data_IF_995473657530
#
_entry.id   IF_995473657530
#
_cell.length_a   1.000
_cell.length_b   1.000
_cell.length_c   1.000
_cell.angle_alpha   90.00
_cell.angle_beta   90.00
_cell.angle_gamma   90.00
#
_symmetry.space_group_name_H-M   'P 1'
#
loop_
_entity.id
_entity.type
_entity.pdbx_description
1 polymer ?
#
# COMPACT_ATOMS: atom_id res chain seq x y z
N UNK A 1 13.44 -3.17 -21.04
CA UNK A 1 12.37 -2.54 -19.22
C UNK A 1 11.17 -1.22 -19.55
N UNK A 2 10.39 -1.12 -19.87
CA UNK A 2 9.40 0.01 -20.13
C UNK A 2 10.44 1.25 -18.82
N UNK A 3 10.19 2.47 -19.17
CA UNK A 3 10.35 3.45 -17.97
C UNK A 3 9.23 3.19 -17.55
N UNK A 4 10.16 3.47 -15.83
CA UNK A 4 8.86 3.46 -14.93
C UNK A 4 7.86 5.01 -14.79
N UNK A 5 6.54 4.72 -14.30
CA UNK A 5 5.67 6.21 -14.64
C UNK A 5 6.47 6.77 -13.50
N UNK A 6 6.93 6.38 -12.00
CA UNK A 6 7.39 7.03 -11.01
C UNK A 6 8.50 6.72 -10.78
N UNK A 7 9.88 7.24 -10.49
CA UNK A 7 11.14 6.71 -10.27
C UNK A 7 11.70 8.01 -8.80
N UNK A 8 11.63 7.19 -8.00
CA UNK A 8 12.31 7.70 -6.20
C UNK A 8 13.83 7.01 -6.22
N UNK A 9 14.46 8.20 -6.86
CA UNK A 9 16.25 8.04 -6.74
C UNK A 9 16.88 8.20 -5.50
N UNK A 10 17.00 7.54 -4.34
CA UNK A 10 17.36 8.18 -3.13
C UNK A 10 17.27 9.69 -2.43
N UNK A 11 16.28 9.29 -2.91
CA UNK A 11 14.90 11.07 -1.35
C UNK A 11 16.00 10.61 -0.07
N UNK A 12 16.08 11.90 0.16
CA UNK A 12 16.43 11.95 1.90
C UNK A 12 15.94 13.12 1.56
N UNK A 13 15.29 13.18 3.52
CA UNK A 13 14.43 14.86 3.75
C UNK A 13 14.99 14.62 5.04
N UNK A 14 15.36 15.60 5.87
CA UNK A 14 15.20 15.84 6.89
C UNK A 14 14.89 17.06 7.73
N UNK A 15 14.07 17.16 9.18
CA UNK A 15 13.75 17.80 9.68
C UNK A 15 14.41 18.24 10.64
N UNK A 16 15.61 19.29 10.97
CA UNK A 16 16.26 19.37 12.18
C UNK A 16 17.24 18.38 12.44
N UNK A 17 17.35 17.80 13.48
CA UNK A 17 18.27 16.25 13.50
C UNK A 17 17.55 15.16 13.11
N UNK A 18 16.36 14.99 13.03
CA UNK A 18 15.56 13.80 12.36
C UNK A 18 15.05 13.60 10.73
N UNK A 19 15.96 12.35 10.11
CA UNK A 19 15.22 11.92 9.06
C UNK A 19 14.06 11.53 9.14
N UNK A 20 13.07 12.37 8.20
CA UNK A 20 12.14 11.54 7.88
C UNK A 20 11.98 10.77 6.82
N UNK A 21 12.90 10.83 5.77
CA UNK A 21 12.81 9.91 4.70
C UNK A 21 14.60 9.75 4.80
N UNK A 22 15.33 8.46 4.25
CA UNK A 22 16.78 8.16 4.91
C UNK A 22 16.80 7.48 3.21
N UNK A 23 17.52 7.51 2.40
CA UNK A 23 17.91 7.46 1.13
C UNK A 23 16.69 6.48 0.17
N UNK A 24 15.61 6.70 0.36
CA UNK A 24 14.27 5.79 -0.28
C UNK A 24 14.57 5.64 -1.65
N UNK A 25 14.45 4.27 -2.03
CA UNK A 25 14.51 3.85 -3.22
C UNK A 25 13.50 3.22 -4.12
N UNK A 26 12.33 3.49 -4.69
CA UNK A 26 11.83 2.41 -5.43
C UNK A 26 11.03 3.05 -7.05
N UNK A 27 10.72 2.13 -7.63
CA UNK A 27 9.80 2.46 -9.06
C UNK A 27 8.48 2.05 -9.00
N UNK A 28 7.84 2.96 -9.56
CA UNK A 28 6.45 2.36 -9.58
C UNK A 28 6.08 1.98 -11.27
N UNK A 29 5.84 1.14 -12.04
CA UNK A 29 5.81 0.56 -13.04
C UNK A 29 4.25 1.18 -13.93
N UNK A 30 4.25 1.80 -14.92
CA UNK A 30 2.81 2.00 -15.45
C UNK A 30 1.66 1.41 -15.30
N UNK A 31 0.27 1.92 -15.03
CA UNK A 31 -0.18 1.13 -14.61
C UNK A 31 -0.65 0.35 -13.18
N UNK A 32 0.65 0.76 -12.88
CA UNK A 32 0.94 -0.40 -10.94
C UNK A 32 -0.13 0.54 -10.13
N UNK A 33 -0.76 -0.41 -8.91
CA UNK A 33 -1.32 0.46 -7.88
C UNK A 33 0.16 0.08 -6.90
N UNK A 34 0.61 1.21 -6.17
CA UNK A 34 1.57 0.63 -5.17
C UNK A 34 1.51 0.72 -4.08
N UNK A 35 1.38 -0.04 -2.93
CA UNK A 35 0.98 0.28 -1.63
C UNK A 35 1.93 0.86 -0.86
N UNK A 36 2.23 1.85 -0.47
CA UNK A 36 2.89 2.40 0.45
C UNK A 36 2.95 2.17 2.33
N UNK A 37 3.13 1.59 2.54
CA UNK A 37 3.24 0.92 4.26
C UNK A 37 4.10 1.46 4.96
N UNK A 38 3.98 1.08 6.95
CA UNK A 38 4.34 1.58 7.60
C UNK A 38 3.88 2.15 8.89
N UNK A 39 4.48 2.47 9.96
CA UNK A 39 3.68 2.91 10.95
C UNK A 39 3.49 3.98 10.99
N UNK A 40 2.73 4.99 11.65
CA UNK A 40 2.23 6.34 11.76
C UNK A 40 3.81 6.81 12.48
N UNK A 41 4.13 8.05 11.50
CA UNK A 41 5.30 8.55 11.65
C UNK A 41 6.73 7.95 10.84
N UNK A 42 6.43 6.72 10.07
CA UNK A 42 7.59 6.13 9.45
C UNK A 42 7.83 6.78 7.85
N UNK A 43 7.68 7.98 7.60
CA UNK A 43 7.73 8.80 6.45
C UNK A 43 6.93 8.47 5.47
N UNK A 44 6.05 8.03 5.36
CA UNK A 44 5.11 7.89 4.32
C UNK A 44 4.36 9.08 3.20
N UNK A 45 3.59 10.25 4.60
CA UNK A 45 3.36 11.19 3.81
C UNK A 45 4.05 11.99 3.34
N UNK A 46 5.68 12.45 4.43
CA UNK A 46 6.39 12.85 4.00
C UNK A 46 7.17 12.48 2.24
N UNK A 47 7.29 11.03 2.67
CA UNK A 47 7.96 10.49 0.91
C UNK A 47 7.20 10.99 -0.20
N UNK A 48 5.53 11.10 0.21
CA UNK A 48 4.57 11.52 -1.22
C UNK A 48 4.54 13.17 -1.01
N UNK A 49 5.32 14.16 -0.05
CA UNK A 49 4.75 15.14 -0.22
C UNK A 49 5.84 15.33 -0.80
N UNK A 50 7.35 14.50 -0.63
CA UNK A 50 8.59 14.84 -1.67
C UNK A 50 7.98 14.54 -3.14
N UNK A 51 7.67 13.71 -3.45
CA UNK A 51 7.15 13.01 -4.64
C UNK A 51 6.37 13.79 -5.53
N UNK A 52 5.25 14.80 -4.89
CA UNK A 52 4.68 15.80 -5.59
C UNK A 52 5.03 17.55 -5.02
N UNK A 53 6.62 17.30 -4.80
CA UNK A 53 7.54 18.56 -4.80
C UNK A 53 6.64 20.01 -3.86
N UNK A 54 5.83 19.36 -2.94
CA UNK A 54 5.59 20.09 -1.50
C UNK A 54 7.08 19.65 -0.60
N UNK A 55 7.14 19.08 -0.59
CA UNK A 55 8.55 19.46 -0.10
C UNK A 55 9.57 19.08 -0.78
N UNK A 56 10.90 19.91 -0.36
CA UNK A 56 11.93 19.74 -1.84
C UNK A 56 12.86 18.56 -0.99
N UNK A 57 13.40 17.43 -1.52
CA UNK A 57 14.05 16.74 -1.26
C UNK A 57 15.75 17.05 -0.59
N UNK A 58 16.76 16.99 0.57
CA UNK A 58 18.03 17.38 0.77
C UNK A 58 18.96 16.59 0.07
N UNK A 59 18.47 15.21 -0.36
CA UNK A 59 18.94 14.72 -1.47
C UNK A 59 18.36 13.45 -2.39
N UNK A 60 18.72 13.22 -3.38
CA UNK A 60 18.02 12.36 -4.03
C UNK A 60 17.10 13.15 -5.31
N UNK A 61 16.40 12.76 -5.90
CA UNK A 61 15.37 13.36 -6.89
C UNK A 61 13.96 11.94 -7.12
N UNK A 62 13.33 12.85 -7.80
CA UNK A 62 11.93 12.04 -8.22
C UNK A 62 11.86 12.38 -9.64
N UNK A 63 11.48 11.30 -10.32
CA UNK A 63 10.57 11.24 -11.57
C UNK A 63 9.50 10.77 -12.39
N UNK A 64 8.42 11.86 -12.52
CA UNK A 64 7.42 11.20 -13.28
C UNK A 64 7.65 11.38 -14.50
N UNK A 65 7.17 10.30 -15.21
CA UNK A 65 7.50 9.90 -16.57
C UNK A 65 8.90 10.91 -17.30
N UNK A 66 9.57 10.42 -16.37
CA UNK A 66 11.30 10.90 -17.17
C UNK A 66 11.51 12.56 -16.17
N UNK A 67 10.21 13.45 -16.14
CA UNK A 67 10.69 14.61 -15.83
C UNK A 67 10.88 14.56 -14.49
N UNK A 68 12.10 15.45 -13.82
CA UNK A 68 12.64 15.60 -12.77
C UNK A 68 11.40 16.64 -11.80
N UNK A 69 11.34 16.07 -10.78
CA UNK A 69 10.45 17.10 -9.61
C UNK A 69 11.14 18.75 -9.23
N UNK A 70 12.61 18.28 -9.71
CA UNK A 70 13.42 19.55 -9.32
C UNK A 70 13.59 20.37 -10.00
N UNK A 71 13.73 19.47 -11.92
CA UNK A 71 14.04 20.38 -12.46
C UNK A 71 13.25 21.61 -13.67
N UNK A 72 11.97 19.97 -13.50
CA UNK A 72 11.27 20.45 -14.55
C UNK A 72 9.41 20.17 -13.64
N UNK A 73 9.47 20.25 -12.98
CA UNK A 73 8.66 20.79 -11.65
C UNK A 73 7.49 20.76 -12.71
N UNK A 74 6.47 21.81 -13.05
CA UNK A 74 5.56 21.55 -14.03
C UNK A 74 4.94 20.04 -14.69
N UNK A 75 6.01 19.57 -15.68
CA UNK A 75 5.69 18.83 -16.57
C UNK A 75 5.75 17.48 -15.85
N UNK A 76 6.57 17.24 -14.76
CA UNK A 76 6.59 16.31 -13.78
C UNK A 76 5.00 16.41 -12.87
N UNK A 77 4.89 17.17 -12.53
CA UNK A 77 3.01 17.35 -11.75
C UNK A 77 1.68 17.47 -12.68
N UNK A 78 1.90 17.84 -14.20
CA UNK A 78 0.81 18.02 -15.45
C UNK A 78 0.06 16.63 -15.03
N UNK A 79 0.83 15.28 -15.04
CA UNK A 79 -0.18 13.97 -15.32
C UNK A 79 -1.08 13.52 -13.96
N UNK A 80 -0.38 14.68 -12.97
CA UNK A 80 -0.88 13.85 -11.26
C UNK A 80 -1.86 14.59 -10.78
N UNK A 81 -2.85 13.22 -10.60
CA UNK A 81 -3.70 13.92 -9.64
C UNK A 81 -3.31 13.32 -8.06
N UNK A 82 -3.92 14.68 -7.28
CA UNK A 82 -3.86 13.71 -5.71
C UNK A 82 -5.03 14.61 -4.72
N UNK A 83 -4.70 13.09 -3.66
CA UNK A 83 -5.26 13.59 -2.29
C UNK A 83 -4.04 13.26 -1.04
N UNK A 84 -3.71 14.55 -0.79
CA UNK A 84 -3.11 14.56 0.51
C UNK A 84 -3.87 15.06 1.51
N UNK A 85 -3.88 14.37 2.93
CA UNK A 85 -4.76 15.06 3.94
C UNK A 85 -5.78 14.83 3.36
N UNK A 86 -6.78 15.81 4.36
CA UNK A 86 -8.37 15.68 3.79
C UNK A 86 -8.30 17.14 3.14
N UNK A 87 -9.21 16.62 2.02
CA UNK A 87 -9.69 17.75 0.82
C UNK A 87 -10.58 18.97 1.40
N UNK A 88 -10.27 20.03 1.38
CA UNK A 88 -11.07 21.25 1.99
C UNK A 88 -12.29 21.73 0.87
N UNK A 89 -13.13 21.69 1.38
CA UNK A 89 -14.57 22.20 0.17
C UNK A 89 -14.72 23.72 0.59
N UNK A 90 -15.21 24.24 0.24
CA UNK A 90 -16.72 25.68 0.35
C UNK A 90 -17.57 24.86 0.53
N UNK A 91 -18.02 25.09 2.03
CA UNK A 91 -19.47 24.00 2.44
C UNK A 91 -20.64 24.43 1.82
N UNK A 92 -20.47 26.26 1.60
CA UNK A 92 -21.55 26.80 1.06
C UNK A 92 -21.83 26.80 -0.52
N UNK A 93 -20.53 26.13 -1.30
CA UNK A 93 -20.43 25.65 -2.23
C UNK A 93 -21.43 24.43 -2.74
N UNK A 94 -22.01 24.02 -3.86
CA UNK A 94 -22.28 22.88 -4.62
C UNK A 94 -21.12 21.93 -4.60
N UNK A 95 -21.70 20.78 -5.08
CA UNK A 95 -19.70 19.81 -5.86
C UNK A 95 -20.06 20.10 -6.92
N UNK A 96 -20.60 20.70 -8.06
CA UNK A 96 -20.04 21.30 -8.81
C UNK A 96 -19.29 22.65 -8.86
N UNK A 97 -20.18 23.55 -7.96
CA UNK A 97 -19.14 24.67 -7.81
C UNK A 97 -17.88 24.44 -7.08
N UNK A 98 -17.69 23.53 -5.74
CA UNK A 98 -16.34 23.82 -5.88
C UNK A 98 -15.32 22.90 -6.81
N UNK A 99 -15.45 21.99 -7.86
CA UNK A 99 -14.64 21.39 -8.53
C UNK A 99 -14.21 22.49 -10.06
N UNK A 100 -15.26 23.34 -9.80
CA UNK A 100 -15.39 24.33 -11.20
C UNK A 100 -14.46 25.53 -10.32
N UNK A 101 -14.48 26.05 -9.36
CA UNK A 101 -13.09 26.62 -8.61
C UNK A 101 -11.80 26.46 -9.12
N UNK A 102 -11.63 24.84 -8.32
CA UNK A 102 -10.46 24.26 -8.84
C UNK A 102 -10.07 24.05 -10.02
N UNK A 103 -11.08 24.15 -10.98
CA UNK A 103 -10.80 24.07 -12.48
C UNK A 103 -10.27 25.26 -13.06
N UNK A 104 -11.06 25.70 -12.46
CA UNK A 104 -10.33 27.58 -13.09
C UNK A 104 -9.15 27.89 -12.87
N UNK A 105 -8.64 27.75 -11.13
CA UNK A 105 -7.42 27.77 -10.82
C UNK A 105 -6.55 27.11 -11.41
N UNK A 106 -6.69 25.93 -12.16
CA UNK A 106 -5.56 24.96 -12.78
C UNK A 106 -5.69 25.48 -14.59
N UNK A 107 -6.37 26.56 -15.01
CA UNK A 107 -6.93 26.80 -16.46
C UNK A 107 -7.29 25.75 -17.55
N UNK A 108 -8.65 25.05 -16.28
CA UNK A 108 -8.84 23.86 -16.78
C UNK A 108 -10.48 24.13 -17.41
N UNK A 109 -11.55 23.40 -18.23
CA UNK A 109 -12.40 23.20 -18.63
C UNK A 109 -13.38 23.84 -17.15
N UNK A 110 -14.48 24.69 -17.11
CA UNK A 110 -15.30 24.98 -16.53
C UNK A 110 -16.70 24.43 -16.67
N UNK A 111 -16.88 24.26 -18.11
CA UNK A 111 -18.55 23.88 -18.09
C UNK A 111 -18.79 23.08 -17.45
N UNK A 112 -20.23 23.28 -17.16
CA UNK A 112 -21.01 22.24 -16.38
C UNK A 112 -20.76 20.85 -16.79
N UNK A 113 -20.88 20.23 -18.17
CA UNK A 113 -20.71 18.97 -18.78
C UNK A 113 -19.25 18.43 -18.84
N UNK A 114 -18.13 19.02 -18.45
CA UNK A 114 -16.94 18.43 -18.31
C UNK A 114 -16.99 17.97 -16.60
N UNK A 115 -17.63 18.93 -15.77
CA UNK A 115 -16.94 18.82 -14.59
C UNK A 115 -18.57 17.32 -13.84
N UNK A 116 -19.83 17.65 -14.63
CA UNK A 116 -20.52 16.79 -14.71
C UNK A 116 -19.90 15.14 -14.79
N UNK A 117 -19.60 15.03 -15.53
CA UNK A 117 -18.33 14.13 -15.91
C UNK A 117 -17.66 13.32 -14.92
N UNK A 118 -16.51 14.22 -14.47
CA UNK A 118 -16.32 13.81 -13.50
C UNK A 118 -17.20 13.53 -12.21
N UNK A 119 -17.82 13.86 -11.97
CA UNK A 119 -18.33 13.80 -10.75
C UNK A 119 -19.87 12.09 -10.89
N UNK A 120 -19.93 12.27 -12.49
CA UNK A 120 -20.28 10.72 -12.09
C UNK A 120 -19.45 9.84 -12.59
N UNK A 121 -18.38 10.02 -12.55
CA UNK A 121 -17.30 8.76 -12.77
C UNK A 121 -16.93 8.38 -10.88
N UNK A 122 -17.32 9.74 -9.94
CA UNK A 122 -16.95 9.72 -8.55
C UNK A 122 -18.60 8.82 -7.82
N UNK A 123 -19.27 8.81 -8.45
CA UNK A 123 -20.86 8.50 -8.39
C UNK A 123 -21.28 9.56 -7.73
N UNK A 124 -21.39 10.89 -8.13
CA UNK A 124 -22.12 12.11 -7.45
C UNK A 124 -22.62 12.54 -8.39
N UNK A 125 -23.14 12.39 -9.60
CA UNK A 125 -23.93 13.52 -10.32
C UNK A 125 -25.04 13.89 -9.94
N UNK A 126 -26.04 13.03 -8.99
CA UNK A 126 -27.33 13.53 -8.43
C UNK A 126 -27.04 14.34 -7.29
N UNK A 127 -25.80 14.50 -6.75
CA UNK A 127 -26.13 15.12 -5.47
C UNK A 127 -25.03 16.44 -5.79
N UNK A 128 -24.22 16.59 -7.14
CA UNK A 128 -22.95 17.91 -7.76
C UNK A 128 -23.66 18.93 -7.31
N UNK A 129 -25.31 19.32 -7.51
CA UNK A 129 -26.22 20.70 -7.28
C UNK A 129 -26.17 21.02 -5.73
N UNK A 130 -25.75 19.62 -4.82
CA UNK A 130 -26.21 20.10 -3.47
C UNK A 130 -25.17 20.83 -2.55
N UNK A 131 -25.34 21.42 -1.70
CA UNK A 131 -24.05 22.57 -1.07
C UNK A 131 -23.25 21.24 -0.06
N UNK A 132 -22.16 21.50 -0.15
CA UNK A 132 -20.88 20.48 0.23
C UNK A 132 -21.07 20.26 1.46
N UNK A 133 -21.30 21.21 2.81
CA UNK A 133 -22.11 21.20 3.68
C UNK A 133 -23.55 20.12 4.31
N UNK A 134 -23.79 19.83 3.14
CA UNK A 134 -24.81 18.51 3.52
C UNK A 134 -24.44 17.29 3.03
N UNK A 135 -23.19 17.29 2.80
CA UNK A 135 -22.57 16.07 2.18
C UNK A 135 -22.22 14.97 3.63
N UNK A 136 -21.86 13.31 3.66
CA UNK A 136 -21.41 12.53 4.16
C UNK A 136 -20.20 12.90 4.05
N UNK A 137 -19.28 11.81 5.01
CA UNK A 137 -18.28 11.80 5.02
C UNK A 137 -17.85 11.33 3.17
N UNK A 138 -18.60 10.29 3.73
CA UNK A 138 -18.00 9.41 2.06
C UNK A 138 -18.21 9.77 0.94
N UNK A 139 -19.32 11.04 0.75
CA UNK A 139 -19.84 11.84 -0.64
C UNK A 139 -18.45 13.37 -0.66
N UNK A 140 -17.90 13.26 0.54
CA UNK A 140 -16.99 14.54 0.25
C UNK A 140 -15.47 13.64 -0.15
N UNK A 141 -15.38 12.17 0.32
CA UNK A 141 -14.30 11.64 -0.46
C UNK A 141 -14.31 11.33 -1.83
N UNK A 142 -15.39 11.18 -2.41
CA UNK A 142 -15.71 11.11 -3.30
C UNK A 142 -15.52 12.12 -4.06
N UNK A 143 -16.16 12.81 -3.60
CA UNK A 143 -15.77 14.63 -4.17
C UNK A 143 -13.83 14.88 -4.02
N UNK A 144 -13.42 14.83 -3.02
CA UNK A 144 -11.66 14.78 -3.45
C UNK A 144 -11.32 14.08 -4.46
N UNK A 145 -11.91 12.71 -4.61
CA UNK A 145 -11.63 11.48 -6.15
C UNK A 145 -11.62 12.49 -6.94
N UNK A 146 -12.79 12.86 -7.25
CA UNK A 146 -13.24 14.05 -8.34
C UNK A 146 -12.59 15.34 -8.68
N UNK A 147 -11.60 15.79 -7.56
CA UNK A 147 -10.85 16.59 -7.14
C UNK A 147 -9.21 16.40 -8.31
N UNK A 148 -8.88 15.12 -7.77
CA UNK A 148 -8.02 14.63 -8.22
C UNK A 148 -8.47 14.52 -9.66
N UNK A 149 -9.21 14.01 -9.95
CA UNK A 149 -9.37 13.51 -11.68
C UNK A 149 -9.84 14.48 -12.95
N UNK A 150 -9.92 15.57 -11.93
CA UNK A 150 -9.92 16.95 -12.84
C UNK A 150 -9.45 17.09 -14.56
N UNK A 151 -7.89 16.64 -14.30
CA UNK A 151 -7.26 17.14 -15.49
C UNK A 151 -6.95 15.41 -16.27
N UNK A 152 -7.91 14.22 -16.17
CA UNK A 152 -7.46 13.15 -16.57
C UNK A 152 -6.38 12.58 -15.93
N UNK A 153 -5.71 12.76 -15.15
CA UNK A 153 -4.23 12.40 -14.71
C UNK A 153 -4.29 10.92 -15.02
N UNK A 154 -2.72 10.97 -15.51
CA UNK A 154 -2.59 9.18 -15.37
C UNK A 154 -1.55 8.65 -14.45
N UNK A 155 -1.25 9.49 -13.56
CA UNK A 155 -0.52 8.84 -11.78
C UNK A 155 -1.42 9.38 -10.64
N UNK A 156 -1.92 8.72 -10.24
CA UNK A 156 -3.16 9.36 -8.87
C UNK A 156 -1.55 8.95 -7.56
N UNK A 157 -1.82 10.05 -7.00
CA UNK A 157 -1.18 9.97 -5.14
C UNK A 157 -2.13 10.05 -4.09
N UNK A 158 -2.39 8.81 -3.48
CA UNK A 158 -3.43 9.24 -2.42
C UNK A 158 -2.93 8.96 -0.98
N UNK A 159 -3.12 9.47 -0.14
CA UNK A 159 -2.77 9.64 1.16
C UNK A 159 -3.85 9.32 2.16
N UNK A 160 -3.62 8.13 2.50
CA UNK A 160 -4.89 7.27 3.27
C UNK A 160 -5.94 7.37 2.95
N UNK A 161 -6.53 7.06 2.03
CA UNK A 161 -7.72 7.17 1.17
C UNK A 161 -9.07 6.96 1.73
N UNK A 162 -8.73 5.39 2.75
CA UNK A 162 -9.85 5.11 2.87
C UNK A 162 -10.10 5.16 4.41
N UNK A 163 -8.99 6.39 5.13
CA UNK A 163 -9.48 6.18 6.61
C UNK A 163 -10.71 6.90 6.81
N UNK A 164 -11.14 6.61 7.86
CA UNK A 164 -12.69 7.11 8.57
C UNK A 164 -13.68 6.55 7.70
N UNK A 165 -13.77 5.69 6.67
CA UNK A 165 -14.56 4.77 5.88
C UNK A 165 -15.12 3.88 6.44
N UNK A 166 -16.51 3.53 6.17
CA UNK A 166 -17.08 2.28 6.73
C UNK A 166 -16.76 1.01 5.84
N UNK A 167 -16.96 0.08 5.79
CA UNK A 167 -16.43 -0.74 5.34
C UNK A 167 -17.23 -1.30 3.59
N UNK A 168 -18.23 -0.58 2.97
CA UNK A 168 -19.22 -0.04 2.24
C UNK A 168 -18.49 0.67 1.08
N UNK A 169 -18.09 1.99 2.00
CA UNK A 169 -17.47 3.09 1.32
C UNK A 169 -16.01 2.62 0.89
N UNK A 170 -15.25 2.22 1.54
CA UNK A 170 -13.99 1.35 1.53
C UNK A 170 -13.62 0.28 -0.28
N UNK A 171 -15.38 -0.69 -0.09
CA UNK A 171 -14.96 -1.27 -1.06
C UNK A 171 -15.19 -0.41 -2.46
N UNK A 172 -16.24 0.08 -2.12
CA UNK A 172 -16.68 1.26 -3.57
C UNK A 172 -15.40 2.13 -4.06
N UNK A 173 -14.72 2.77 -3.12
CA UNK A 173 -13.58 2.91 -3.74
C UNK A 173 -12.33 2.09 -4.21
N UNK A 174 -12.31 1.10 -3.60
CA UNK A 174 -11.60 0.06 -3.98
C UNK A 174 -11.59 -0.28 -5.43
N UNK A 175 -12.97 -0.65 -5.62
CA UNK A 175 -13.61 -0.61 -6.91
C UNK A 175 -13.81 0.17 -7.92
N UNK A 176 -13.45 1.40 -7.61
CA UNK A 176 -13.60 2.48 -8.78
C UNK A 176 -11.62 3.00 -8.72
N UNK A 177 -10.99 3.05 -7.95
CA UNK A 177 -9.13 2.37 -8.19
C UNK A 177 -8.71 1.33 -8.96
N UNK A 178 -9.43 0.04 -8.56
CA UNK A 178 -9.35 -0.88 -9.59
C UNK A 178 -9.99 -0.64 -11.58
N UNK A 179 -10.78 0.03 -11.61
CA UNK A 179 -11.27 0.50 -12.79
C UNK A 179 -10.34 1.45 -13.40
N UNK A 180 -10.06 2.27 -12.85
CA UNK A 180 -8.79 3.19 -13.31
C UNK A 180 -7.52 3.01 -13.00
N UNK A 181 -7.40 1.60 -12.51
CA UNK A 181 -5.60 0.89 -12.78
C UNK A 181 -6.19 0.52 -14.31
N UNK A 182 -7.24 -0.29 -14.40
CA UNK A 182 -7.67 -0.69 -15.91
C UNK A 182 -7.60 -0.02 -17.04
N UNK A 183 -7.58 1.10 -17.10
CA UNK A 183 -7.50 2.31 -18.10
C UNK A 183 -6.28 2.39 -18.11
N UNK A 184 -5.38 2.15 -17.62
CA UNK A 184 -3.61 2.89 -17.51
C UNK A 184 -3.12 3.72 -16.49
N UNK A 185 -4.20 4.08 -15.42
CA UNK A 185 -3.60 5.25 -14.48
C UNK A 185 -2.84 4.11 -13.32
N UNK A 186 -1.39 4.57 -13.24
CA UNK A 186 -1.13 4.41 -12.17
C UNK A 186 -0.96 4.88 -10.97
N UNK A 187 -1.05 4.24 -10.03
CA UNK A 187 -1.81 4.51 -8.34
C UNK A 187 -0.61 4.35 -7.18
N UNK A 188 -0.25 5.21 -6.85
CA UNK A 188 0.55 5.67 -5.09
C UNK A 188 -0.66 5.75 -4.39
N UNK A 189 -0.59 4.99 -2.96
CA UNK A 189 -1.70 5.02 -1.93
C UNK A 189 -0.78 4.75 -0.79
N UNK A 190 -0.97 5.21 0.51
CA UNK A 190 -0.43 4.94 1.40
C UNK A 190 -1.73 4.21 2.69
N UNK A 191 -1.52 3.58 3.12
CA UNK A 191 -2.49 3.25 4.35
C UNK A 191 -1.98 2.39 5.33
N UNK A 192 -2.87 1.99 6.43
CA UNK A 192 -2.46 1.20 7.75
C UNK A 192 -3.13 -0.21 7.57
N UNK A 193 -4.08 -0.65 6.45
CA UNK A 193 -5.32 -1.19 6.37
C UNK A 193 -4.83 -2.39 5.77
N UNK A 194 -3.85 -3.06 5.98
CA UNK A 194 -3.13 -4.25 5.46
C UNK A 194 -4.16 -5.01 4.71
N UNK A 195 -4.96 -5.53 5.24
CA UNK A 195 -6.28 -6.42 4.35
C UNK A 195 -6.73 -5.89 3.19
N UNK A 196 -6.98 -4.39 3.60
CA UNK A 196 -7.75 -3.61 1.97
C UNK A 196 -6.38 -3.58 1.16
N UNK A 197 -5.28 -3.22 1.81
CA UNK A 197 -3.97 -3.30 0.62
C UNK A 197 -3.58 -4.37 -0.03
N UNK A 198 -3.93 -5.65 0.58
CA UNK A 198 -3.74 -6.63 -0.13
C UNK A 198 -4.87 -7.09 -1.14
N UNK A 199 -6.05 -6.72 -0.99
CA UNK A 199 -6.91 -6.90 -2.32
C UNK A 199 -6.91 -5.99 -3.32
N UNK A 200 -6.31 -4.65 -3.15
CA UNK A 200 -6.41 -3.31 -4.08
C UNK A 200 -5.15 -3.41 -4.91
N UNK A 201 -3.90 -3.44 -4.32
CA UNK A 201 -2.19 -3.04 -5.08
C UNK A 201 -1.97 -4.78 -5.87
N UNK A 202 -0.91 -4.38 -6.41
CA UNK A 202 0.14 -5.13 -7.05
C UNK A 202 1.31 -5.30 -6.08
N UNK A 203 1.72 -4.21 -6.18
CA UNK A 203 2.73 -4.40 -5.15
C UNK A 203 3.17 -3.45 -4.03
N UNK A 204 3.69 -3.86 -2.74
CA UNK A 204 3.97 -2.98 -1.16
C UNK A 204 5.50 -2.20 -1.09
N UNK A 205 5.43 -1.32 -0.72
CA UNK A 205 7.02 -0.89 -0.47
C UNK A 205 6.60 -0.71 1.01
N UNK A 206 7.57 -1.18 1.88
CA UNK A 206 7.28 -0.69 3.52
C UNK A 206 8.26 -0.18 4.11
N UNK A 207 8.19 0.80 4.98
CA UNK A 207 8.93 1.98 5.43
C UNK A 207 9.15 2.18 6.61
N UNK A 208 10.25 1.93 7.23
CA UNK A 208 9.82 2.54 8.85
C UNK A 208 11.39 3.65 8.86
N UNK A 209 10.88 4.50 10.01
CA UNK A 209 11.77 5.10 10.73
C UNK A 209 12.59 5.81 9.19
N UNK A 210 11.77 6.39 8.38
CA UNK A 210 12.31 7.03 7.00
C UNK A 210 13.61 5.93 5.89
N UNK A 211 12.92 4.89 6.24
CA UNK A 211 13.78 3.81 5.04
C UNK A 211 13.11 2.83 4.81
N UNK A 212 13.71 2.25 3.81
CA UNK A 212 12.63 1.40 2.95
C UNK A 212 13.24 0.25 3.39
N UNK A 213 12.54 -1.18 3.94
CA UNK A 213 12.59 -1.58 5.17
C UNK A 213 12.40 -3.80 3.91
N UNK A 214 11.33 -3.25 2.81
CA UNK A 214 11.07 -3.98 2.16
C UNK A 214 10.10 -3.75 1.12
N UNK A 215 10.44 -5.12 -0.10
CA UNK A 215 8.77 -4.64 -1.37
C UNK A 215 8.86 -6.11 -1.64
N UNK A 216 7.12 -6.50 -1.54
CA UNK A 216 6.54 -7.42 -1.52
C UNK A 216 5.53 -7.53 -3.01
N UNK A 217 5.74 -7.99 -3.54
CA UNK A 217 4.68 -8.15 -4.76
C UNK A 217 3.55 -9.29 -4.47
N UNK A 218 2.27 -8.59 -4.53
CA UNK A 218 0.86 -9.19 -4.72
C UNK A 218 0.11 -9.77 -5.60
N UNK A 219 0.78 -9.46 -6.73
CA UNK A 219 0.07 -10.13 -7.79
C UNK A 219 0.45 -11.83 -7.61
N UNK A 220 1.98 -11.58 -7.45
CA UNK A 220 2.26 -13.22 -7.61
C UNK A 220 2.38 -13.78 -6.32
N UNK A 221 1.81 -13.16 -5.44
CA UNK A 221 0.96 -13.81 -3.99
C UNK A 221 1.12 -15.65 -4.08
N UNK A 222 0.54 -15.99 -5.32
CA UNK A 222 1.14 -17.01 -6.01
C UNK A 222 2.52 -17.42 -6.06
N UNK A 223 3.20 -17.05 -5.17
CA UNK A 223 4.63 -17.66 -4.60
C UNK A 223 3.56 -19.88 -4.23
N UNK A 224 4.26 -20.67 -4.81
CA UNK A 224 3.33 -22.02 -5.01
C UNK A 224 3.37 -22.44 -3.34
N UNK A 225 3.67 -21.29 -2.52
CA UNK A 225 3.97 -22.01 -1.23
C UNK A 225 2.52 -21.70 -0.33
N UNK A 226 2.23 -22.38 0.70
CA UNK A 226 1.09 -21.99 1.26
C UNK A 226 1.27 -22.38 2.99
N UNK A 227 0.37 -21.53 3.66
CA UNK A 227 0.37 -22.07 4.93
C UNK A 227 -0.79 -22.80 5.78
N UNK A 228 -0.10 -24.06 5.91
CA UNK A 228 -0.87 -25.20 6.06
C UNK A 228 -1.49 -24.94 7.22
N UNK A 229 -2.65 -25.05 8.25
CA UNK A 229 -2.91 -25.36 8.93
C UNK A 229 -3.76 -26.71 9.23
N UNK A 230 -2.99 -27.48 10.37
CA UNK A 230 -4.21 -28.72 10.02
C UNK A 230 -5.01 -29.00 11.79
N UNK A 231 -6.13 -29.14 11.62
CA UNK A 231 -6.71 -29.10 13.20
C UNK A 231 -6.53 -30.81 13.58
N UNK A 232 -6.27 -31.35 14.67
CA UNK A 232 -5.99 -32.70 15.01
C UNK A 232 -7.33 -32.51 16.89
N UNK A 233 -7.82 -33.76 16.61
CA UNK A 233 -8.34 -33.94 17.75
C UNK A 233 -7.40 -34.14 19.00
N UNK A 234 -6.07 -34.66 18.87
CA UNK A 234 -5.26 -35.13 20.34
C UNK A 234 -3.89 -34.99 19.08
N UNK A 235 -2.79 -35.01 19.84
CA UNK A 235 -1.55 -35.18 19.74
C UNK A 235 -1.04 -34.08 18.95
N UNK A 236 -1.16 -32.86 19.24
CA UNK A 236 -0.55 -31.75 18.22
C UNK A 236 1.01 -32.03 18.25
N UNK A 237 1.66 -31.68 19.33
CA UNK A 237 3.46 -32.09 19.74
C UNK A 237 3.73 -33.12 18.86
N UNK A 238 3.17 -34.54 18.58
CA UNK A 238 3.22 -35.84 17.93
C UNK A 238 3.35 -35.25 16.44
N UNK A 239 2.70 -34.62 15.98
CA UNK A 239 2.29 -34.04 14.32
C UNK A 239 3.27 -33.21 14.09
N UNK A 240 3.80 -32.36 15.37
CA UNK A 240 5.00 -31.41 14.81
C UNK A 240 6.23 -32.28 14.31
N UNK A 241 6.58 -33.49 15.69
CA UNK A 241 7.64 -34.36 15.52
C UNK A 241 7.35 -35.13 13.93
N UNK A 242 6.28 -35.99 13.93
CA UNK A 242 5.84 -36.68 12.26
C UNK A 242 6.39 -35.51 11.30
N UNK A 243 6.02 -34.07 10.96
CA UNK A 243 6.11 -33.75 10.18
C UNK A 243 7.45 -33.01 10.14
N UNK A 244 8.75 -33.14 10.95
CA UNK A 244 10.07 -32.49 11.24
C UNK A 244 10.75 -32.75 9.75
N UNK A 245 10.70 -34.23 9.27
CA UNK A 245 11.55 -34.55 7.75
C UNK A 245 10.52 -33.60 6.95
N UNK A 246 9.94 -33.06 6.41
CA UNK A 246 9.27 -32.73 5.60
C UNK A 246 9.23 -31.01 5.70
N UNK A 247 8.65 -30.40 7.27
CA UNK A 247 9.15 -29.17 7.13
C UNK A 247 9.47 -29.08 8.90
N UNK A 248 10.97 -28.80 8.66
CA UNK A 248 11.72 -28.39 10.14
C UNK A 248 10.62 -26.97 10.72
N UNK A 249 9.99 -26.56 10.56
CA UNK A 249 9.08 -25.07 10.63
C UNK A 249 8.32 -25.35 11.54
N UNK A 250 7.70 -26.53 11.11
CA UNK A 250 6.27 -26.98 11.61
C UNK A 250 6.39 -26.64 13.13
N UNK A 251 4.92 -25.58 13.53
CA UNK A 251 4.78 -25.49 14.87
C UNK A 251 3.18 -25.17 15.22
N UNK A 252 3.08 -25.72 16.77
CA UNK A 252 1.62 -25.46 16.84
C UNK A 252 1.10 -24.08 17.16
N UNK A 253 0.06 -23.62 16.97
CA UNK A 253 -0.45 -22.40 17.57
C UNK A 253 -2.24 -22.22 17.24
N UNK A 254 -2.96 -21.98 18.70
CA UNK A 254 -4.19 -21.86 18.29
C UNK A 254 -5.04 -23.72 18.68
N UNK A 255 -3.73 -24.43 19.06
CA UNK A 255 -4.58 -26.08 19.17
C UNK A 255 -4.22 -26.99 17.86
N UNK A 256 -3.83 -25.97 16.33
CA UNK A 256 -3.63 -26.36 15.20
C UNK A 256 -2.15 -26.65 15.38
N UNK A 257 -1.82 -27.76 14.07
CA UNK A 257 -0.34 -27.73 13.59
C UNK A 257 -0.47 -26.64 12.46
N UNK A 258 0.75 -25.67 12.19
CA UNK A 258 0.70 -24.96 11.46
C UNK A 258 1.80 -25.62 10.55
N UNK A 259 2.06 -25.57 9.13
CA UNK A 259 3.14 -25.97 8.08
C UNK A 259 3.55 -24.55 7.48
N UNK A 260 4.51 -23.78 7.99
CA UNK A 260 5.00 -22.66 6.92
C UNK A 260 5.28 -23.03 5.89
N UNK A 261 5.24 -22.19 4.49
CA UNK A 261 6.12 -22.14 3.25
C UNK A 261 5.94 -23.89 2.80
N UNK A 262 4.67 -24.06 2.79
CA UNK A 262 4.45 -25.34 2.03
C UNK A 262 4.53 -25.40 0.77
N UNK A 263 4.79 -26.32 0.00
CA UNK A 263 4.49 -26.23 -1.46
C UNK A 263 2.81 -26.99 -1.78
N UNK A 264 1.76 -26.88 -2.23
CA UNK A 264 0.71 -27.01 -2.67
C UNK A 264 0.64 -28.60 -2.66
N UNK A 265 1.30 -28.98 -3.40
CA UNK A 265 1.11 -30.46 -4.08
C UNK A 265 2.13 -31.07 -3.05
N UNK A 266 2.40 -30.90 -1.77
CA UNK A 266 2.65 -31.57 -0.67
C UNK A 266 1.88 -31.64 0.44
N UNK A 267 0.67 -30.55 0.30
CA UNK A 267 -0.59 -30.70 1.16
C UNK A 267 -0.76 -32.09 1.19
N UNK A 268 -1.19 -32.72 0.14
CA UNK A 268 -2.15 -34.37 -0.05
C UNK A 268 -0.75 -35.45 0.90
N UNK A 269 0.50 -34.97 1.11
CA UNK A 269 1.49 -35.43 1.87
C UNK A 269 1.73 -35.34 3.24
N UNK A 270 1.64 -34.42 3.58
CA UNK A 270 1.48 -33.90 5.08
C UNK A 270 0.38 -34.50 5.62
N UNK A 271 -0.76 -34.62 4.84
CA UNK A 271 -1.88 -35.43 5.35
C UNK A 271 -2.13 -36.72 5.44
N UNK A 272 -1.63 -37.26 4.55
CA UNK A 272 -1.21 -39.33 4.29
C UNK A 272 -0.15 -39.53 5.81
N UNK A 273 0.72 -38.64 5.89
CA UNK A 273 2.05 -38.42 7.06
C UNK A 273 1.25 -38.68 8.01
N UNK A 274 0.32 -37.63 8.74
CA UNK A 274 -0.47 -37.72 10.43
C UNK A 274 -1.41 -38.56 10.53
N UNK A 275 -2.42 -38.57 9.10
CA UNK A 275 -3.17 -39.96 9.41
C UNK A 275 -2.47 -41.39 9.58
N UNK A 276 -1.42 -41.44 9.03
CA UNK A 276 -0.30 -42.52 8.90
C UNK A 276 0.49 -42.73 9.95
N UNK A 277 0.49 -42.02 10.73
CA UNK A 277 0.50 -41.94 12.21
C UNK A 277 -0.48 -41.83 13.61
N UNK A 278 -1.31 -42.26 12.99
CA UNK A 278 -2.73 -42.83 13.42
C UNK A 278 -2.99 -41.14 14.42
N UNK A 279 -3.19 -40.08 13.89
CA UNK A 279 -3.66 -38.88 13.89
C UNK A 279 -4.54 -38.76 13.39
N UNK A 280 -5.93 -38.09 14.33
CA UNK A 280 -7.34 -37.51 13.36
C UNK A 280 -7.44 -36.61 13.23
N UNK A 281 -7.24 -36.29 11.54
CA UNK A 281 -7.34 -35.06 11.26
C UNK A 281 -9.13 -34.45 11.06
N UNK A 282 -8.90 -33.20 11.65
CA UNK A 282 -10.74 -32.98 11.70
C UNK A 282 -10.59 -31.45 10.69
N UNK A 283 -9.62 -31.24 10.55
CA UNK A 283 -9.60 -29.89 9.07
C UNK A 283 -8.14 -29.51 8.63
N UNK A 284 -8.57 -29.29 7.32
CA UNK A 284 -7.17 -29.04 6.71
C UNK A 284 -7.56 -27.38 5.85
N UNK A 285 -6.87 -26.21 6.22
CA UNK A 285 -6.89 -25.32 5.77
C UNK A 285 -5.68 -24.76 4.67
N UNK A 286 -5.57 -24.53 3.67
CA UNK A 286 -3.90 -23.90 3.23
C UNK A 286 -4.30 -22.63 2.99
N UNK A 287 -3.79 -21.49 3.07
CA UNK A 287 -3.96 -19.97 3.05
C UNK A 287 -2.61 -19.72 2.24
N UNK A 288 -2.56 -18.66 1.16
CA UNK A 288 -1.11 -17.82 1.45
C UNK A 288 -1.36 -17.01 2.61
N UNK A 289 0.28 -17.03 2.82
CA UNK A 289 0.29 -15.87 4.11
C UNK A 289 0.30 -14.52 4.16
N UNK A 290 -0.99 -13.88 5.08
CA UNK A 290 -1.16 -12.78 4.75
C UNK A 290 -0.64 -11.86 4.39
N UNK A 291 -0.39 -10.65 3.98
CA UNK A 291 0.13 -9.19 3.57
C UNK A 291 0.61 -8.91 5.40
N UNK A 292 -0.61 -9.39 6.46
CA UNK A 292 -0.17 -8.91 8.31
C UNK A 292 1.02 -9.46 8.21
N UNK A 293 1.46 -10.73 8.02
CA UNK A 293 1.99 -12.14 8.44
C UNK A 293 3.71 -11.84 8.06
N UNK A 294 3.51 -11.68 6.45
CA UNK A 294 4.80 -11.07 5.73
C UNK A 294 5.62 -9.40 6.10
N UNK A 295 4.28 -8.76 6.60
CA UNK A 295 5.30 -7.37 7.18
C UNK A 295 5.40 -7.80 8.32
N UNK A 296 4.89 -8.52 9.39
CA UNK A 296 5.48 -8.64 10.73
C UNK A 296 7.15 -9.39 10.79
N UNK A 297 6.77 -10.31 10.11
CA UNK A 297 8.25 -11.24 9.29
C UNK A 297 9.20 -9.96 9.19
N UNK A 298 9.06 -9.25 7.62
CA UNK A 298 9.87 -8.02 7.70
C UNK A 298 10.45 -6.47 8.19
N UNK A 299 9.40 -6.75 9.56
CA UNK A 299 9.87 -5.77 10.35
C UNK A 299 10.76 -6.62 10.90
N UNK A 300 10.53 -8.09 12.11
CA UNK A 300 11.62 -8.31 12.68
C UNK A 300 12.86 -8.92 12.39
N UNK A 301 12.60 -9.18 10.52
CA UNK A 301 14.44 -8.91 10.36
C UNK A 301 14.88 -8.11 10.49
N UNK A 302 14.31 -7.00 10.32
CA UNK A 302 14.89 -5.56 9.89
C UNK A 302 15.37 -5.15 10.93
N UNK A 303 14.66 -4.89 12.72
CA UNK A 303 15.35 -4.70 13.87
C UNK A 303 16.62 -5.80 13.66
N UNK A 304 16.72 -7.03 13.56
CA UNK A 304 17.88 -7.93 14.03
C UNK A 304 19.15 -7.42 13.35
N UNK A 305 18.98 -6.91 11.88
CA UNK A 305 19.66 -6.34 11.01
C UNK A 305 20.31 -4.84 11.82
N UNK A 306 19.76 -4.53 12.78
CA UNK A 306 20.36 -2.82 13.21
C UNK A 306 20.80 -3.12 14.24
N UNK A 307 20.98 -4.24 14.95
CA UNK A 307 21.26 -4.45 16.60
C UNK A 307 22.73 -4.69 16.40
N UNK A 308 23.74 -5.10 15.13
CA UNK A 308 25.10 -6.03 15.23
C UNK A 308 25.89 -4.88 14.44
N UNK A 309 25.86 -3.63 14.56
CA UNK A 309 27.13 -2.61 14.06
C UNK A 309 27.73 -2.25 15.43
N UNK A 310 26.65 -2.65 16.85
CA UNK A 310 27.51 -1.65 17.93
C UNK A 310 28.35 -2.98 18.98
N UNK A 311 28.21 -4.06 18.68
CA UNK A 311 28.67 -4.79 20.00
C UNK A 311 30.03 -5.16 19.43
N UNK A 312 30.66 -4.81 18.23
CA UNK A 312 31.86 -5.43 18.28
C UNK A 312 32.95 -3.99 17.86
N UNK A 313 32.26 -2.66 18.36
CA UNK A 313 33.23 -1.81 18.67
C UNK A 313 34.15 -1.75 20.31
N UNK A 314 33.65 -2.50 20.89
CA UNK A 314 33.91 -2.34 22.70
C UNK A 314 34.80 -3.31 23.24
N UNK A 315 34.86 -4.28 22.10
CA UNK A 315 35.85 -4.92 22.89
C UNK A 315 37.27 -4.60 22.19
N UNK A 316 38.01 -3.76 21.42
CA UNK A 316 39.03 -3.56 20.27
C UNK A 316 40.26 -2.31 21.37
N UNK A 317 39.74 -1.92 22.86
CA UNK A 317 40.18 -1.12 23.57
C UNK A 317 40.48 -0.93 24.79
N UNK A 318 40.80 -2.50 24.88
CA UNK A 318 41.62 -2.68 26.39
C UNK A 318 42.78 -3.43 26.37
N UNK A 319 44.24 -2.70 25.98
CA UNK A 319 45.29 -3.77 25.96
C UNK A 319 46.58 -2.92 25.73
#
# INVERSE_FOLDING_TARGET
MDEPAIRVAGVTKRYRQVAAVDNVRFDVAPGEILGLLGPNGAGKTTTMRVILGLVAPDRGDVLIHGHSIRRQRERALAPVGTIIEEARFYPYLTGIQNLQQVARLRGLPTDPAAVLAVLDTVGLSEAGHRRVRGYSLRMRQRLALGLALLQSPSVLILDEPMNGLDPVAIKDLRDRLLAMRAQGVTIILSSHLLGEVEQLCDRVVLIDKGRLIGEDSLVHASTDAVELRVRLGAGVARAVEVLAPLSPRAFVEDGAVVVPLLPPEQVPEVVRLLVGAGLDVYGVSASHPTLEQRYLEMTAGAANVLVEPEALAREGAGS
#
